data_IF_215418816607
#
_entry.id   IF_215418816607
#
_cell.length_a   1.000
_cell.length_b   1.000
_cell.length_c   1.000
_cell.angle_alpha   90.00
_cell.angle_beta   90.00
_cell.angle_gamma   90.00
#
_symmetry.space_group_name_H-M   'P 1'
#
loop_
_entity.id
_entity.type
_entity.pdbx_description
1 polymer ?
#
# COMPACT_ATOMS: atom_id res chain seq x y z
N UNK A 1 49.45 27.88 18.92
CA UNK A 1 48.99 26.72 19.74
C UNK A 1 48.63 25.65 19.17
N UNK A 2 49.20 24.10 19.57
CA UNK A 2 49.52 23.15 18.15
C UNK A 2 48.33 22.72 17.58
N UNK A 3 48.62 22.40 16.31
CA UNK A 3 48.29 21.35 15.66
C UNK A 3 48.72 19.89 16.15
N UNK A 4 47.45 19.17 16.60
CA UNK A 4 47.74 17.52 17.01
C UNK A 4 46.55 16.92 15.51
N UNK A 5 48.16 15.73 14.98
CA UNK A 5 47.65 14.83 14.04
C UNK A 5 46.39 13.92 13.81
N UNK A 6 45.45 14.09 13.79
CA UNK A 6 44.04 13.24 13.42
C UNK A 6 44.84 11.66 12.67
N UNK A 7 45.82 10.84 13.66
CA UNK A 7 45.96 9.40 13.00
C UNK A 7 44.86 8.39 13.41
N UNK A 8 44.66 7.80 12.64
CA UNK A 8 43.87 6.97 12.63
C UNK A 8 42.06 6.82 12.97
N UNK A 9 41.16 7.24 12.32
CA UNK A 9 40.07 6.66 12.24
C UNK A 9 39.88 5.76 11.09
N UNK A 10 39.61 4.51 11.27
CA UNK A 10 39.23 3.41 10.08
C UNK A 10 37.90 4.07 9.79
N UNK A 11 38.38 4.35 8.97
CA UNK A 11 36.10 5.01 8.17
C UNK A 11 35.29 3.89 8.20
N UNK A 12 34.00 4.46 9.16
CA UNK A 12 32.92 3.64 9.32
C UNK A 12 32.49 2.99 7.35
N UNK A 13 32.26 1.96 7.49
CA UNK A 13 31.76 1.96 5.98
C UNK A 13 29.96 2.03 5.76
N UNK A 14 29.75 3.24 5.28
CA UNK A 14 27.99 3.71 5.09
C UNK A 14 27.29 2.01 5.21
N UNK A 15 25.96 2.56 5.07
CA UNK A 15 24.63 1.38 5.78
C UNK A 15 24.09 0.59 4.71
N UNK A 16 24.85 1.54 3.26
CA UNK A 16 24.29 0.67 2.28
C UNK A 16 24.74 -0.30 1.22
N UNK A 17 26.07 -0.93 1.93
CA UNK A 17 26.68 -2.28 0.91
C UNK A 17 25.88 -3.52 1.35
N UNK A 18 25.53 -4.31 0.72
CA UNK A 18 24.93 -5.55 1.15
C UNK A 18 25.31 -6.61 2.67
N UNK A 19 24.88 -6.90 3.31
CA UNK A 19 25.52 -7.40 4.38
C UNK A 19 26.22 -8.47 4.19
N UNK A 20 25.78 -9.35 2.97
CA UNK A 20 26.15 -10.32 2.26
C UNK A 20 27.95 -10.64 2.19
N UNK A 21 27.93 -9.29 1.42
CA UNK A 21 29.67 -9.12 1.42
C UNK A 21 30.00 -8.39 2.20
N UNK A 22 29.95 -8.83 3.07
CA UNK A 22 30.75 -7.62 4.74
C UNK A 22 30.94 -8.75 5.15
N UNK A 23 30.31 -9.64 5.38
CA UNK A 23 30.69 -11.31 6.05
C UNK A 23 31.57 -12.26 5.05
N UNK A 24 31.48 -11.78 4.30
CA UNK A 24 32.94 -13.04 3.37
C UNK A 24 34.49 -12.25 3.59
N UNK A 25 34.12 -10.59 3.31
CA UNK A 25 34.91 -9.97 3.48
C UNK A 25 35.39 -9.44 5.53
N UNK A 26 34.78 -10.38 6.29
CA UNK A 26 35.15 -9.88 7.27
C UNK A 26 35.69 -11.49 7.71
N UNK A 27 35.52 -12.67 7.29
CA UNK A 27 35.72 -13.49 7.45
C UNK A 27 36.97 -13.73 7.19
N UNK A 28 37.42 -13.26 5.43
CA UNK A 28 38.68 -13.59 5.26
C UNK A 28 39.90 -12.46 5.58
N UNK A 29 39.23 -11.50 6.57
CA UNK A 29 40.07 -10.93 7.10
C UNK A 29 40.40 -11.31 8.88
N UNK A 30 39.72 -11.69 9.18
CA UNK A 30 39.49 -12.48 10.46
C UNK A 30 40.64 -14.00 10.37
N UNK A 31 40.75 -14.39 8.88
CA UNK A 31 41.47 -15.92 8.69
C UNK A 31 43.16 -15.48 8.20
N UNK A 32 42.91 -14.77 7.73
CA UNK A 32 44.14 -13.66 7.42
C UNK A 32 44.81 -13.50 8.36
N UNK A 33 44.58 -12.42 9.73
CA UNK A 33 44.71 -11.93 10.48
C UNK A 33 45.23 -13.40 11.66
N UNK A 34 44.50 -14.34 11.83
CA UNK A 34 44.89 -15.83 12.22
C UNK A 34 45.50 -16.49 11.77
N UNK A 35 46.89 -15.96 10.37
CA UNK A 35 47.67 -16.35 9.82
C UNK A 35 47.57 -17.71 9.34
N UNK A 36 46.15 -18.26 9.08
CA UNK A 36 45.67 -19.62 8.70
C UNK A 36 46.14 -19.68 6.61
N UNK A 37 46.74 -21.12 6.69
CA UNK A 37 47.05 -21.08 5.61
C UNK A 37 46.02 -21.05 4.16
N UNK A 38 46.41 -20.39 2.62
CA UNK A 38 45.39 -19.81 1.80
C UNK A 38 44.60 -21.06 1.87
N UNK A 39 44.80 -21.88 1.58
CA UNK A 39 44.18 -23.05 1.23
C UNK A 39 42.80 -23.48 2.80
N UNK A 40 42.60 -23.14 3.73
CA UNK A 40 41.49 -22.68 4.77
C UNK A 40 40.73 -21.79 4.99
N UNK A 41 41.59 -21.22 4.10
CA UNK A 41 40.67 -19.35 3.83
C UNK A 41 39.93 -20.12 2.73
N UNK A 42 40.37 -20.24 1.70
CA UNK A 42 39.21 -20.75 -0.01
C UNK A 42 38.21 -21.91 0.78
N UNK A 43 38.76 -23.14 1.46
CA UNK A 43 37.29 -23.94 2.30
C UNK A 43 37.02 -23.13 2.90
N UNK A 44 36.81 -21.96 3.78
CA UNK A 44 35.92 -21.16 4.10
C UNK A 44 35.01 -20.42 3.48
N UNK A 45 35.45 -19.72 2.72
CA UNK A 45 34.87 -19.50 1.74
C UNK A 45 33.56 -20.11 0.25
N UNK A 46 34.63 -21.10 0.39
CA UNK A 46 33.41 -22.46 0.03
C UNK A 46 32.13 -22.59 0.35
N UNK A 47 32.51 -23.01 1.61
CA UNK A 47 31.43 -23.23 2.64
C UNK A 47 30.33 -22.23 2.95
N UNK A 48 30.76 -20.63 2.79
CA UNK A 48 29.98 -19.69 3.05
C UNK A 48 29.25 -19.20 1.54
N UNK A 49 29.70 -19.80 1.31
CA UNK A 49 28.94 -19.15 -0.70
C UNK A 49 27.84 -20.86 -1.07
N UNK A 50 28.66 -21.58 -0.18
CA UNK A 50 27.33 -22.95 -0.35
C UNK A 50 26.26 -22.53 0.96
N UNK A 51 26.58 -22.04 2.08
CA UNK A 51 25.55 -21.61 2.85
C UNK A 51 24.67 -20.52 2.24
N UNK A 52 25.24 -19.51 1.69
CA UNK A 52 24.81 -18.82 0.47
C UNK A 52 23.65 -19.25 0.10
N UNK A 53 23.53 -20.41 -1.07
CA UNK A 53 22.91 -21.01 -1.69
C UNK A 53 21.61 -21.48 -1.14
N UNK A 54 22.04 -22.03 -0.18
CA UNK A 54 20.97 -22.79 0.42
C UNK A 54 20.30 -21.60 1.16
N UNK A 55 20.53 -20.30 1.77
CA UNK A 55 19.88 -19.57 2.13
C UNK A 55 18.76 -18.87 1.08
N UNK A 56 19.33 -18.52 0.56
CA UNK A 56 18.30 -18.00 -1.39
C UNK A 56 17.51 -18.87 -1.38
N UNK A 57 17.52 -20.09 -1.34
CA UNK A 57 16.86 -21.05 -1.61
C UNK A 57 15.78 -20.95 -0.94
N UNK A 58 15.63 -21.07 0.30
CA UNK A 58 15.19 -21.48 1.76
C UNK A 58 14.53 -19.62 1.65
N UNK A 59 15.14 -18.82 1.50
CA UNK A 59 13.97 -17.39 0.98
C UNK A 59 12.87 -17.37 0.05
N UNK A 60 13.84 -17.90 -1.49
CA UNK A 60 12.57 -18.09 -2.21
C UNK A 60 11.22 -19.27 -1.82
N UNK A 61 11.74 -20.14 -1.46
CA UNK A 61 10.65 -20.59 -1.13
C UNK A 61 9.99 -20.45 0.13
N UNK A 62 10.09 -19.70 0.86
CA UNK A 62 9.39 -19.21 1.96
C UNK A 62 8.82 -17.54 1.57
N UNK A 63 9.36 -17.03 0.39
CA UNK A 63 8.78 -16.07 -0.44
C UNK A 63 7.23 -16.89 -1.39
N UNK A 64 7.70 -17.80 -1.78
CA UNK A 64 6.53 -18.37 -2.35
C UNK A 64 5.24 -19.05 -1.76
N UNK A 65 5.79 -19.69 -0.63
CA UNK A 65 4.97 -19.58 0.64
C UNK A 65 3.93 -18.47 0.99
N UNK A 66 4.64 -17.71 1.41
CA UNK A 66 3.96 -16.38 1.76
C UNK A 66 3.00 -15.87 0.69
N UNK A 67 3.60 -16.38 -0.74
CA UNK A 67 2.72 -15.94 -2.00
C UNK A 67 1.72 -16.53 -2.62
N UNK A 68 1.63 -17.92 -1.80
CA UNK A 68 0.81 -18.98 -1.97
C UNK A 68 -0.75 -18.75 -1.24
N UNK A 69 -0.49 -18.20 -0.03
CA UNK A 69 -1.57 -18.42 0.96
C UNK A 69 -2.25 -16.91 0.63
N UNK A 70 -3.42 -16.66 -0.40
CA UNK A 70 -4.53 -16.37 0.32
C UNK A 70 -5.06 -15.14 0.25
N UNK A 71 -3.99 -14.67 -1.00
CA UNK A 71 -4.71 -13.03 -1.18
C UNK A 71 -4.38 -12.53 -2.44
N UNK A 72 -4.76 -12.21 -3.51
CA UNK A 72 -5.28 -11.08 -4.34
C UNK A 72 -4.65 -10.02 -3.62
N UNK A 73 -3.83 -9.45 -4.21
CA UNK A 73 -3.89 -7.99 -3.54
C UNK A 73 -4.85 -7.29 -3.57
N UNK A 74 -5.12 -6.57 -2.87
CA UNK A 74 -6.70 -6.02 -1.94
C UNK A 74 -6.97 -5.60 -3.08
N UNK A 75 -6.04 -4.63 -3.88
CA UNK A 75 -6.08 -3.63 -5.25
C UNK A 75 -6.20 -4.39 -6.03
N UNK A 76 -5.96 -5.64 -6.02
CA UNK A 76 -6.23 -6.56 -7.35
C UNK A 76 -7.59 -7.04 -7.63
N UNK A 77 -8.14 -7.80 -6.24
CA UNK A 77 -9.86 -7.63 -5.95
C UNK A 77 -9.92 -6.43 -6.15
N UNK A 78 -10.05 -5.14 -5.52
CA UNK A 78 -10.65 -4.50 -5.91
C UNK A 78 -10.87 -4.08 -7.05
N UNK A 79 -10.13 -3.71 -8.19
CA UNK A 79 -10.08 -3.94 -9.22
C UNK A 79 -10.98 -4.54 -10.16
N UNK A 80 -10.55 -5.70 -9.51
CA UNK A 80 -11.71 -7.22 -10.71
C UNK A 80 -12.99 -6.94 -10.66
N UNK A 81 -13.33 -6.44 -9.07
CA UNK A 81 -14.95 -6.08 -8.74
C UNK A 81 -15.27 -4.99 -9.02
N UNK A 82 -15.01 -3.64 -9.16
CA UNK A 82 -14.95 -2.54 -9.86
C UNK A 82 -15.55 -3.18 -11.02
N UNK A 83 -14.71 -3.58 -12.23
CA UNK A 83 -14.62 -4.16 -13.16
C UNK A 83 -15.80 -5.23 -13.62
N UNK A 84 -15.67 -6.31 -12.88
CA UNK A 84 -17.25 -6.68 -12.62
C UNK A 84 -18.77 -5.93 -12.94
N UNK A 85 -18.61 -4.97 -11.73
CA UNK A 85 -19.98 -4.34 -11.77
C UNK A 85 -19.69 -3.56 -12.50
N UNK A 86 -19.14 -2.59 -13.31
CA UNK A 86 -19.22 -1.72 -14.37
C UNK A 86 -19.97 -2.31 -15.34
N UNK A 87 -19.07 -3.51 -15.79
CA UNK A 87 -19.13 -4.72 -16.97
C UNK A 87 -20.97 -4.94 -16.79
N UNK A 88 -21.60 -5.70 -16.05
CA UNK A 88 -22.70 -5.72 -15.45
C UNK A 88 -23.67 -4.81 -15.12
N UNK A 89 -23.61 -3.54 -15.66
CA UNK A 89 -24.36 -2.17 -15.26
C UNK A 89 -24.75 -2.33 -13.64
N UNK A 90 -24.35 -2.95 -12.85
CA UNK A 90 -24.83 -2.68 -11.31
C UNK A 90 -24.75 -0.74 -10.68
N UNK A 91 -23.51 -0.13 -11.50
CA UNK A 91 -23.81 1.08 -11.42
C UNK A 91 -22.40 1.52 -12.72
N UNK A 92 -22.62 2.80 -12.93
CA UNK A 92 -21.40 3.47 -14.08
C UNK A 92 -22.30 5.38 -13.15
N UNK A 93 -20.54 5.37 -13.78
CA UNK A 93 -20.08 6.93 -13.58
C UNK A 93 -21.42 8.19 -14.11
N UNK A 94 -22.00 9.11 -13.40
CA UNK A 94 -23.01 9.67 -13.95
C UNK A 94 -22.34 10.35 -15.39
N UNK A 95 -22.88 10.65 -16.33
CA UNK A 95 -22.62 11.61 -18.08
C UNK A 95 -20.71 11.00 -17.96
N UNK A 96 -20.74 9.64 -18.27
CA UNK A 96 -19.61 8.29 -18.54
C UNK A 96 -19.31 9.22 -20.16
N UNK A 97 -20.11 9.62 -20.81
CA UNK A 97 -20.12 10.15 -22.43
C UNK A 97 -18.87 11.50 -22.12
N UNK A 98 -19.47 12.54 -21.23
CA UNK A 98 -18.97 14.17 -20.79
C UNK A 98 -17.70 13.85 -19.90
N UNK A 99 -16.73 12.43 -19.99
CA UNK A 99 -15.38 12.03 -18.85
C UNK A 99 -16.20 11.73 -17.58
N UNK A 100 -17.58 11.94 -17.22
CA UNK A 100 -18.42 11.88 -15.86
C UNK A 100 -18.15 13.01 -14.76
N UNK A 101 -18.65 12.84 -13.78
CA UNK A 101 -18.32 14.03 -12.60
C UNK A 101 -18.28 12.57 -11.59
N UNK A 102 -17.17 13.52 -10.71
CA UNK A 102 -16.84 12.73 -9.61
C UNK A 102 -17.50 12.66 -8.57
N UNK A 103 -18.17 11.41 -7.69
CA UNK A 103 -19.29 11.61 -6.94
C UNK A 103 -20.40 11.22 -7.27
N UNK A 104 -20.57 11.50 -8.81
CA UNK A 104 -22.35 10.85 -8.80
C UNK A 104 -21.96 9.97 -10.20
N UNK A 105 -23.02 9.01 -9.60
CA UNK A 105 -23.20 7.34 -9.86
C UNK A 105 -24.51 6.68 -10.41
N UNK A 106 -25.05 6.49 -11.71
CA UNK A 106 -26.28 5.91 -12.35
C UNK A 106 -26.32 4.43 -11.84
N UNK A 107 -27.53 3.83 -11.20
CA UNK A 107 -27.02 2.48 -10.72
C UNK A 107 -28.10 1.92 -12.53
N UNK A 108 -27.63 0.97 -12.73
CA UNK A 108 -28.13 0.26 -13.52
C UNK A 108 -29.14 -0.85 -12.85
N UNK A 109 -30.13 -1.51 -14.12
CA UNK A 109 -31.36 -2.57 -13.76
C UNK A 109 -31.04 -3.64 -12.69
N UNK A 110 -29.92 -4.49 -12.58
CA UNK A 110 -29.36 -5.10 -11.07
C UNK A 110 -29.14 -4.27 -10.51
N UNK A 111 -28.91 -3.01 -10.51
CA UNK A 111 -28.27 -2.03 -8.73
C UNK A 111 -29.31 -1.82 -8.57
N UNK A 112 -30.27 -1.11 -9.31
CA UNK A 112 -32.03 -0.45 -8.38
C UNK A 112 -32.63 -1.72 -7.81
N UNK A 113 -32.57 -2.92 -8.84
CA UNK A 113 -33.34 -4.13 -7.59
C UNK A 113 -32.62 -4.53 -5.99
N UNK A 114 -30.89 -4.54 -6.14
CA UNK A 114 -30.59 -4.81 -4.81
C UNK A 114 -30.79 -3.49 -3.91
N UNK A 115 -30.83 -2.01 -4.67
CA UNK A 115 -31.35 -0.78 -3.51
C UNK A 115 -32.58 -0.69 -2.78
N UNK A 116 -33.78 -1.49 -3.63
CA UNK A 116 -35.47 -1.27 -3.43
C UNK A 116 -35.65 -2.53 -2.30
N UNK A 117 -35.15 -3.14 -1.66
CA UNK A 117 -35.98 -4.56 -1.29
C UNK A 117 -35.29 -5.30 -0.31
N UNK A 118 -34.56 -4.30 1.02
CA UNK A 118 -33.79 -4.84 2.16
C UNK A 118 -34.71 -5.01 3.15
N UNK A 119 -35.28 -3.57 3.93
CA UNK A 119 -34.72 -3.04 4.86
C UNK A 119 -36.49 -2.87 5.22
N UNK A 120 -37.17 -2.18 4.45
CA UNK A 120 -38.85 -2.06 4.05
C UNK A 120 -39.84 -2.92 4.22
N UNK A 121 -39.07 -4.20 4.31
CA UNK A 121 -40.30 -5.05 4.06
C UNK A 121 -39.82 -6.25 4.96
N UNK A 122 -38.74 -6.55 5.72
CA UNK A 122 -38.17 -7.08 6.39
C UNK A 122 -38.59 -7.03 7.86
N UNK A 123 -38.67 -5.09 8.01
CA UNK A 123 -38.94 -4.69 9.76
C UNK A 123 -39.83 -3.96 9.55
N UNK A 124 -41.05 -3.96 8.90
CA UNK A 124 -42.48 -3.69 8.38
C UNK A 124 -42.58 -2.15 8.97
N UNK A 125 -41.09 -1.21 8.54
CA UNK A 125 -41.13 0.50 8.48
C UNK A 125 -42.17 1.22 7.60
N UNK A 126 -42.23 2.28 7.99
CA UNK A 126 -43.19 3.24 7.42
C UNK A 126 -42.78 3.82 6.48
N UNK A 127 -42.37 3.79 4.96
CA UNK A 127 -41.65 4.83 3.84
C UNK A 127 -42.59 5.79 3.82
N UNK A 128 -41.76 6.64 3.70
CA UNK A 128 -42.13 8.41 3.36
C UNK A 128 -41.41 9.07 2.56
N UNK A 129 -41.83 9.43 1.31
CA UNK A 129 -40.88 9.95 0.08
C UNK A 129 -40.86 11.20 0.36
N UNK A 130 -39.80 12.31 0.48
CA UNK A 130 -39.98 13.30 0.90
C UNK A 130 -38.74 14.57 -0.54
N UNK A 131 -39.56 15.79 -0.63
CA UNK A 131 -38.88 16.58 -1.26
C UNK A 131 -37.17 16.65 -1.09
N UNK A 132 -36.29 16.49 -2.28
CA UNK A 132 -34.72 16.89 -2.14
C UNK A 132 -35.11 18.40 -2.06
N UNK A 133 -35.48 19.34 -2.31
CA UNK A 133 -35.21 20.68 -2.32
C UNK A 133 -35.80 21.09 -0.63
N UNK A 134 -35.20 21.54 0.16
CA UNK A 134 -35.53 21.63 1.47
C UNK A 134 -34.89 23.58 1.36
N UNK A 135 -35.85 24.18 2.15
CA UNK A 135 -35.87 25.53 2.20
C UNK A 135 -34.96 25.56 3.92
N UNK A 136 -33.80 26.70 3.31
CA UNK A 136 -32.60 26.96 4.27
C UNK A 136 -33.37 27.23 6.14
N UNK A 137 -34.66 27.38 6.41
CA UNK A 137 -34.50 28.04 7.25
C UNK A 137 -34.59 26.25 8.14
N UNK A 138 -34.84 25.46 7.48
CA UNK A 138 -35.36 23.92 8.55
C UNK A 138 -33.51 23.80 8.27
N UNK A 139 -32.57 23.55 7.33
CA UNK A 139 -31.24 23.77 7.20
C UNK A 139 -30.86 24.08 9.16
N UNK A 140 -30.80 25.47 8.66
CA UNK A 140 -30.42 26.26 9.98
C UNK A 140 -31.30 25.69 11.30
N UNK A 141 -32.04 25.67 11.63
CA UNK A 141 -32.71 25.41 12.53
C UNK A 141 -32.35 23.09 12.80
N UNK A 142 -31.83 22.58 12.01
CA UNK A 142 -31.05 21.55 12.12
C UNK A 142 -29.83 21.36 12.57
N UNK A 143 -29.08 22.64 12.02
CA UNK A 143 -28.03 22.87 12.13
C UNK A 143 -26.20 22.51 10.99
N UNK A 144 -27.17 22.21 10.18
CA UNK A 144 -26.64 21.64 9.18
C UNK A 144 -25.77 23.04 8.37
N UNK A 145 -26.55 23.77 8.19
CA UNK A 145 -25.81 25.26 7.85
C UNK A 145 -24.49 25.72 8.69
N UNK A 146 -24.37 25.61 9.95
CA UNK A 146 -23.05 25.88 11.25
C UNK A 146 -22.24 24.90 11.09
N UNK A 147 -22.47 23.62 10.80
CA UNK A 147 -21.71 22.36 11.41
C UNK A 147 -21.39 21.64 9.92
N UNK A 148 -21.96 21.26 8.67
CA UNK A 148 -22.06 20.47 7.76
C UNK A 148 -20.49 20.66 6.89
N UNK A 149 -19.35 21.19 7.25
CA UNK A 149 -18.16 21.69 6.85
C UNK A 149 -16.81 21.50 6.59
N UNK A 150 -16.46 20.49 5.81
CA UNK A 150 -14.93 20.46 6.21
C UNK A 150 -13.97 21.44 5.99
N UNK A 151 -13.20 21.03 7.08
CA UNK A 151 -11.57 21.72 6.64
C UNK A 151 -10.57 21.68 5.31
N UNK A 152 -11.02 22.51 3.90
CA UNK A 152 -9.98 21.85 2.97
C UNK A 152 -8.81 23.48 2.85
N UNK A 153 -8.29 22.85 2.35
CA UNK A 153 -6.44 23.76 1.97
C UNK A 153 -6.62 23.34 0.92
N UNK A 154 -6.18 24.87 -0.08
CA UNK A 154 -5.88 24.73 -1.57
C UNK A 154 -4.62 25.37 -1.50
N UNK A 155 -3.79 24.28 -2.46
CA UNK A 155 -2.52 24.51 -2.88
C UNK A 155 -2.28 26.01 -4.13
N UNK A 156 -1.59 27.19 -3.22
CA UNK A 156 -1.97 28.53 -4.60
C UNK A 156 -1.39 28.70 -5.93
N UNK A 157 -0.56 27.58 -6.54
CA UNK A 157 -0.09 27.19 -7.36
C UNK A 157 -1.03 26.34 -8.37
N UNK A 158 -1.44 25.15 -8.05
CA UNK A 158 -2.40 24.43 -8.75
C UNK A 158 -3.92 24.55 -8.75
N UNK A 159 -4.17 25.43 -7.29
CA UNK A 159 -5.55 25.34 -7.56
C UNK A 159 -6.24 24.13 -6.68
N UNK A 160 -5.43 23.00 -6.60
CA UNK A 160 -6.07 21.92 -6.24
C UNK A 160 -6.69 22.16 -4.62
N UNK A 161 -7.90 21.45 -4.19
CA UNK A 161 -8.27 21.67 -2.95
C UNK A 161 -8.12 19.85 -2.58
#
# INVERSE_FOLDING_TARGET
MQWLPLKNRSARPSPKSNLPSRLREMLSRALKAAAAPKSDIDAAVQSLNALKLEKNDVERQLQSILSADGGLSREAFRQAAVNTLERRLFYIPSFKIYRGVAGLYDYGPPGCAVKSNHFVLEENMLEVDCPYVTPEVVLKASGHVDKFTDLMVKDEKTGTC
#
